data_IF_280677140832
#
_entry.id   IF_280677140832
#
_cell.length_a   1.000
_cell.length_b   1.000
_cell.length_c   1.000
_cell.angle_alpha   90.00
_cell.angle_beta   90.00
_cell.angle_gamma   90.00
#
_symmetry.space_group_name_H-M   'P 1'
#
loop_
_entity.id
_entity.type
_entity.pdbx_description
1 polymer ?
#
# COMPACT_ATOMS: atom_id res chain seq x y z
N UNK A 1 -37.89 19.06 28.27
CA UNK A 1 -36.65 20.21 27.84
C UNK A 1 -37.65 21.77 27.93
N UNK A 2 -37.06 22.31 28.41
CA UNK A 2 -37.67 24.21 28.43
C UNK A 2 -37.15 24.66 26.90
N UNK A 3 -37.88 25.87 26.51
CA UNK A 3 -37.97 26.40 25.41
C UNK A 3 -36.52 26.98 25.19
N UNK A 4 -35.94 27.29 25.93
CA UNK A 4 -34.63 27.90 25.91
C UNK A 4 -33.71 26.86 25.86
N UNK A 5 -33.46 25.59 26.23
CA UNK A 5 -32.81 24.48 26.25
C UNK A 5 -32.97 24.32 24.87
N UNK A 6 -34.25 23.73 24.23
CA UNK A 6 -33.88 23.52 23.10
C UNK A 6 -33.32 24.33 21.77
N UNK A 7 -33.69 25.79 22.29
CA UNK A 7 -32.76 27.46 21.32
C UNK A 7 -31.11 26.90 21.67
N UNK A 8 -30.79 26.50 22.82
CA UNK A 8 -29.25 25.98 23.41
C UNK A 8 -28.78 24.58 22.50
N UNK A 9 -29.97 23.90 22.16
CA UNK A 9 -28.98 22.62 21.69
C UNK A 9 -29.24 22.90 19.97
N UNK A 10 -30.03 23.43 19.43
CA UNK A 10 -30.14 24.25 18.00
C UNK A 10 -28.89 24.73 17.79
N UNK A 11 -29.08 25.98 18.96
CA UNK A 11 -27.51 26.37 18.28
C UNK A 11 -26.32 25.54 18.13
N UNK A 12 -26.40 25.21 18.74
CA UNK A 12 -24.97 23.89 19.32
C UNK A 12 -24.91 22.80 17.82
N UNK A 13 -26.02 22.27 17.67
CA UNK A 13 -25.88 21.92 16.53
C UNK A 13 -25.69 22.22 15.04
N UNK A 14 -26.13 23.90 15.01
CA UNK A 14 -25.35 24.75 13.65
C UNK A 14 -24.28 24.80 13.75
N UNK A 15 -23.15 25.21 15.27
CA UNK A 15 -22.15 25.40 15.09
C UNK A 15 -20.93 24.26 14.92
N UNK A 16 -21.97 22.58 15.08
CA UNK A 16 -21.23 21.99 14.44
C UNK A 16 -21.07 21.48 13.18
N UNK A 17 -22.39 21.82 12.64
CA UNK A 17 -22.47 21.90 11.27
C UNK A 17 -21.39 23.16 10.52
N UNK A 18 -21.25 23.91 11.19
CA UNK A 18 -20.22 24.89 10.22
C UNK A 18 -19.34 24.24 10.51
N UNK A 19 -19.18 23.94 11.81
CA UNK A 19 -17.36 23.36 12.10
C UNK A 19 -17.23 22.07 11.13
N UNK A 20 -18.22 21.12 11.17
CA UNK A 20 -17.66 19.86 9.97
C UNK A 20 -17.06 20.73 8.67
N UNK A 21 -18.76 21.53 7.79
CA UNK A 21 -18.43 22.16 6.87
C UNK A 21 -16.81 22.92 5.98
N UNK A 22 -16.63 23.77 7.55
CA UNK A 22 -14.97 23.97 7.52
C UNK A 22 -13.86 23.23 7.13
N UNK A 23 -14.27 21.92 8.13
CA UNK A 23 -13.26 21.14 8.31
C UNK A 23 -13.25 20.29 6.91
N UNK A 24 -14.17 19.49 6.38
CA UNK A 24 -14.48 18.94 4.97
C UNK A 24 -14.11 19.85 3.72
N UNK A 25 -13.88 21.06 3.81
CA UNK A 25 -13.03 21.84 2.91
C UNK A 25 -11.69 21.49 3.37
N UNK A 26 -11.09 21.43 4.02
CA UNK A 26 -9.59 21.01 3.96
C UNK A 26 -8.76 22.26 3.77
N UNK A 27 -7.96 21.79 2.99
CA UNK A 27 -6.97 23.61 2.09
C UNK A 27 -7.58 24.62 1.56
N UNK A 28 -8.95 24.19 0.97
CA UNK A 28 -9.87 25.18 0.81
C UNK A 28 -10.13 24.97 -0.34
N UNK A 29 -11.12 25.61 -1.41
CA UNK A 29 -11.26 25.11 -2.39
C UNK A 29 -10.08 25.67 -3.59
N UNK A 30 -9.31 26.42 -3.64
CA UNK A 30 -8.60 26.80 -4.40
C UNK A 30 -7.17 25.62 -4.78
N UNK A 31 -6.46 25.13 -3.42
CA UNK A 31 -5.85 23.94 -3.16
C UNK A 31 -6.56 22.87 -3.95
N UNK A 32 -7.45 22.12 -3.17
CA UNK A 32 -7.99 21.19 -4.00
C UNK A 32 -8.51 21.00 -5.25
N UNK A 33 -9.02 22.63 -5.92
CA UNK A 33 -9.07 22.63 -7.22
C UNK A 33 -7.24 22.27 -8.01
N UNK A 34 -6.47 22.60 -7.38
CA UNK A 34 -4.97 22.97 -7.53
C UNK A 34 -4.99 21.01 -7.71
N UNK A 35 -4.84 20.33 -6.75
CA UNK A 35 -4.66 19.12 -6.36
C UNK A 35 -4.98 18.57 -7.77
N UNK A 36 -6.93 18.35 -7.94
CA UNK A 36 -7.42 17.68 -9.01
C UNK A 36 -6.92 18.51 -10.54
N UNK A 37 -6.58 19.02 -10.75
CA UNK A 37 -6.01 19.88 -11.95
C UNK A 37 -4.68 18.73 -12.13
N UNK A 38 -3.90 18.32 -11.28
CA UNK A 38 -2.73 17.49 -11.46
C UNK A 38 -2.96 16.04 -11.51
N UNK A 39 -4.47 15.60 -11.81
CA UNK A 39 -4.42 14.29 -11.53
C UNK A 39 -5.11 13.29 -10.48
N UNK A 40 -4.88 14.51 -9.68
CA UNK A 40 -4.95 13.81 -8.34
C UNK A 40 -6.60 13.90 -7.19
N UNK A 41 -6.85 12.57 -6.77
CA UNK A 41 -7.71 12.67 -5.95
C UNK A 41 -7.20 12.99 -4.37
N UNK A 42 -8.03 14.03 -3.96
CA UNK A 42 -8.62 14.73 -2.57
C UNK A 42 -8.41 13.24 -1.58
N UNK A 43 -7.93 13.88 -0.09
CA UNK A 43 -7.98 12.70 0.73
C UNK A 43 -8.69 12.31 1.00
N UNK A 44 -10.19 12.63 1.25
CA UNK A 44 -11.60 11.77 1.50
C UNK A 44 -12.44 11.69 -0.10
N UNK A 45 -12.09 11.98 -1.19
CA UNK A 45 -12.17 11.18 -2.05
C UNK A 45 -11.61 9.69 -2.08
N UNK A 46 -10.29 9.24 -1.88
CA UNK A 46 -9.57 8.24 -1.48
C UNK A 46 -9.94 7.42 -0.97
N UNK A 47 -10.64 8.02 0.20
CA UNK A 47 -11.02 7.05 1.43
C UNK A 47 -12.36 6.75 1.28
N UNK A 48 -13.18 7.10 0.04
CA UNK A 48 -14.45 6.83 -0.37
C UNK A 48 -14.30 6.31 -1.61
N UNK A 49 -13.37 6.03 -2.48
CA UNK A 49 -13.22 5.24 -3.32
C UNK A 49 -12.95 3.81 -3.03
N UNK A 50 -12.01 3.83 -2.23
CA UNK A 50 -11.59 2.58 -1.49
C UNK A 50 -12.11 1.76 -0.55
N UNK A 51 -12.72 2.21 0.61
CA UNK A 51 -13.91 1.31 1.38
C UNK A 51 -15.31 1.26 0.59
N UNK A 52 -15.93 0.52 1.42
CA UNK A 52 -17.36 0.33 1.15
C UNK A 52 -17.84 1.48 1.54
N UNK A 53 -19.35 1.52 0.56
CA UNK A 53 -20.08 3.06 0.66
C UNK A 53 -20.64 3.33 1.96
N UNK A 54 -20.85 4.04 2.66
CA UNK A 54 -21.14 4.46 3.28
C UNK A 54 -20.42 4.12 4.84
N UNK A 55 -19.41 2.93 5.04
CA UNK A 55 -19.07 2.55 6.40
C UNK A 55 -18.11 3.27 6.70
N UNK A 56 -17.12 4.17 5.89
CA UNK A 56 -15.86 4.81 6.84
C UNK A 56 -16.92 5.56 7.98
N UNK A 57 -15.92 5.55 9.16
CA UNK A 57 -16.12 5.84 10.34
C UNK A 57 -15.24 7.22 10.84
N UNK A 58 -14.80 8.50 11.16
CA UNK A 58 -13.53 9.25 10.68
C UNK A 58 -13.47 9.69 12.42
N UNK A 59 -12.08 9.80 12.71
CA UNK A 59 -11.40 9.58 14.02
C UNK A 59 -11.06 10.82 14.43
N UNK A 60 -11.25 11.53 15.24
CA UNK A 60 -10.41 12.91 15.27
C UNK A 60 -9.93 13.92 13.96
N UNK A 61 -11.68 13.73 13.70
CA UNK A 61 -11.98 14.97 12.38
C UNK A 61 -11.72 16.64 13.16
N UNK A 62 -11.93 16.92 14.43
CA UNK A 62 -11.76 18.33 14.67
C UNK A 62 -10.12 18.44 15.43
N UNK A 63 -9.52 17.55 15.09
CA UNK A 63 -7.94 17.69 15.78
C UNK A 63 -7.19 19.22 15.34
N UNK A 64 -6.58 19.45 15.91
CA UNK A 64 -5.55 20.77 15.75
C UNK A 64 -4.33 20.94 15.77
N UNK A 65 -3.68 21.41 15.13
CA UNK A 65 -2.32 21.36 15.38
C UNK A 65 -1.81 22.08 16.94
N UNK A 66 -0.66 21.95 17.34
CA UNK A 66 -0.65 22.51 18.62
C UNK A 66 0.40 23.83 18.65
N UNK A 67 0.61 24.10 17.79
CA UNK A 67 1.84 25.00 17.50
C UNK A 67 1.10 26.12 16.95
N UNK A 68 1.23 27.56 17.80
CA UNK A 68 0.74 28.34 17.32
C UNK A 68 1.40 29.81 16.51
N UNK A 69 2.57 29.18 15.80
CA UNK A 69 3.49 29.66 14.91
C UNK A 69 2.57 29.94 13.38
N UNK A 70 1.81 29.12 12.85
CA UNK A 70 0.61 29.22 12.09
C UNK A 70 -0.21 28.58 12.23
N UNK A 71 -1.77 29.40 11.44
CA UNK A 71 -2.77 28.98 11.62
C UNK A 71 -3.62 27.65 11.68
N UNK A 72 -4.46 27.72 12.23
CA UNK A 72 -5.66 26.42 12.14
C UNK A 72 -5.40 25.35 10.65
N UNK A 73 -4.95 24.29 11.20
CA UNK A 73 -4.70 22.92 9.91
C UNK A 73 -5.73 22.09 9.91
N UNK A 74 -6.72 22.10 9.25
CA UNK A 74 -7.99 21.27 9.13
C UNK A 74 -7.95 19.73 9.29
N UNK A 75 -7.98 18.78 10.27
CA UNK A 75 -8.11 17.79 10.60
C UNK A 75 -6.73 17.27 10.64
N UNK A 76 -6.03 18.28 11.01
CA UNK A 76 -4.13 18.42 10.99
C UNK A 76 -3.68 17.82 9.57
N UNK A 77 -3.95 18.30 8.27
CA UNK A 77 -3.74 17.49 7.47
C UNK A 77 -3.82 15.91 7.05
N UNK A 78 -4.37 15.15 7.71
CA UNK A 78 -4.62 13.65 8.07
C UNK A 78 -6.51 12.88 8.20
N UNK A 79 -6.88 12.38 6.96
CA UNK A 79 -7.94 12.11 7.75
C UNK A 79 -7.73 10.69 8.02
N UNK A 80 -8.22 10.11 9.35
CA UNK A 80 -8.11 8.41 9.67
C UNK A 80 -9.30 8.39 10.45
N UNK A 81 -9.79 6.68 10.53
CA UNK A 81 -10.41 5.90 10.60
C UNK A 81 -10.27 4.88 10.25
N UNK A 82 -11.80 4.44 10.54
CA UNK A 82 -11.78 3.11 10.29
C UNK A 82 -13.20 2.56 9.22
N UNK A 83 -13.39 2.20 8.09
CA UNK A 83 -14.51 1.51 7.11
C UNK A 83 -14.50 -0.18 7.16
N UNK A 84 -14.90 -0.86 5.83
CA UNK A 84 -15.06 -1.83 5.43
C UNK A 84 -14.46 -1.84 3.76
N UNK A 85 -13.99 -3.33 3.49
CA UNK A 85 -13.71 -3.55 2.58
C UNK A 85 -14.10 -4.87 2.28
N UNK A 86 -15.62 -5.34 1.38
CA UNK A 86 -15.71 -6.51 0.95
C UNK A 86 -16.83 -7.04 2.05
N UNK A 87 -16.93 -5.92 2.93
CA UNK A 87 -17.74 -6.00 4.69
C UNK A 87 -16.49 -6.35 5.26
N UNK A 88 -15.56 -6.91 5.42
CA UNK A 88 -14.22 -6.63 6.44
C UNK A 88 -13.44 -5.27 6.75
N UNK A 89 -13.63 -5.62 8.33
CA UNK A 89 -12.97 -4.56 8.84
C UNK A 89 -11.55 -3.64 8.19
N UNK A 90 -11.47 -2.24 7.91
CA UNK A 90 -10.11 -1.85 7.63
C UNK A 90 -9.90 -0.87 8.93
N UNK A 91 -8.70 -0.52 9.12
CA UNK A 91 -8.07 0.95 9.36
C UNK A 91 -7.11 1.75 8.18
N UNK A 92 -7.33 3.01 8.29
CA UNK A 92 -7.03 3.64 7.12
C UNK A 92 -6.90 5.05 7.97
N UNK A 93 -5.85 5.89 6.93
CA UNK A 93 -5.28 6.66 6.73
C UNK A 93 -4.68 7.11 5.92
N UNK A 94 -5.73 8.53 5.59
CA UNK A 94 -5.49 9.10 4.18
C UNK A 94 -4.54 10.44 4.64
N UNK A 95 -3.15 11.17 4.25
CA UNK A 95 -2.83 12.14 4.01
C UNK A 95 -3.44 13.19 3.14
N UNK A 96 -3.56 14.66 3.36
CA UNK A 96 -4.02 15.49 2.34
C UNK A 96 -3.27 16.46 2.34
N UNK A 97 -2.34 16.47 1.06
CA UNK A 97 -1.62 17.67 0.21
C UNK A 97 -2.40 18.97 0.71
N UNK A 98 -3.48 19.13 0.37
CA UNK A 98 -3.69 20.80 0.23
C UNK A 98 -3.74 21.47 1.37
N UNK A 99 -3.89 20.18 2.64
CA UNK A 99 -3.70 20.94 3.77
C UNK A 99 -2.17 21.14 4.63
N UNK A 100 -1.34 22.20 4.43
CA UNK A 100 0.15 22.20 4.03
C UNK A 100 0.56 21.56 3.69
N UNK A 101 0.45 20.87 2.65
CA UNK A 101 1.32 20.05 2.08
C UNK A 101 1.64 18.29 2.28
N UNK A 102 0.37 18.33 3.61
CA UNK A 102 0.58 16.81 4.06
C UNK A 102 1.25 16.33 4.94
N UNK A 103 1.93 17.90 5.57
CA UNK A 103 3.23 17.46 6.13
C UNK A 103 3.19 16.91 7.63
N UNK A 104 3.95 15.75 8.32
CA UNK A 104 3.77 15.22 9.31
C UNK A 104 3.97 16.58 10.31
N UNK A 105 3.04 17.03 11.57
CA UNK A 105 2.81 17.05 13.11
C UNK A 105 2.38 16.16 14.11
N UNK A 106 2.88 16.52 15.22
CA UNK A 106 2.65 15.75 16.43
C UNK A 106 1.54 15.30 16.31
N UNK A 107 0.29 16.33 16.20
CA UNK A 107 -1.09 15.67 15.92
C UNK A 107 -1.80 15.03 14.59
N UNK A 108 -0.96 15.08 13.31
CA UNK A 108 -1.17 14.33 12.47
C UNK A 108 -0.32 12.63 12.85
N UNK A 109 0.58 12.97 13.56
CA UNK A 109 1.07 11.62 13.82
C UNK A 109 0.28 10.58 15.04
N UNK A 110 -0.47 11.43 16.20
CA UNK A 110 -0.75 11.25 16.99
C UNK A 110 -2.44 10.81 16.30
N UNK A 111 -2.83 10.80 15.07
CA UNK A 111 -3.80 10.20 14.60
C UNK A 111 -3.88 9.04 13.70
N UNK A 112 -2.42 8.96 12.99
CA UNK A 112 -1.93 7.66 12.50
C UNK A 112 -1.58 6.73 13.57
N UNK A 113 -0.86 7.37 14.53
CA UNK A 113 -0.69 6.26 15.68
C UNK A 113 -1.87 5.85 16.32
N UNK A 114 -2.74 6.28 16.51
CA UNK A 114 -4.11 5.52 17.14
C UNK A 114 -4.66 4.49 15.77
N UNK A 115 -4.63 5.00 14.87
CA UNK A 115 -5.55 4.07 13.76
C UNK A 115 -4.41 2.74 14.13
N UNK A 116 -3.12 2.70 14.19
CA UNK A 116 -2.16 1.70 14.13
C UNK A 116 -2.36 0.76 15.21
N UNK A 117 -2.59 1.45 16.69
CA UNK A 117 -2.71 1.01 17.42
C UNK A 117 -4.43 0.12 17.77
N UNK A 118 -5.36 1.01 16.95
CA UNK A 118 -6.46 0.37 17.26
C UNK A 118 -6.61 -0.89 15.95
N UNK A 119 -6.14 -0.77 15.25
CA UNK A 119 -5.69 -1.68 14.15
C UNK A 119 -5.19 -2.67 14.58
N UNK A 120 -3.85 -3.00 15.34
CA UNK A 120 -3.10 -4.19 16.40
C UNK A 120 -4.32 -4.88 17.36
N UNK A 121 -4.87 -4.23 17.72
CA UNK A 121 -5.64 -3.93 18.93
C UNK A 121 -7.27 -5.03 18.03
N UNK A 122 -7.69 -4.78 17.65
CA UNK A 122 -8.56 -5.18 16.69
C UNK A 122 -8.51 -6.45 16.17
N UNK A 123 -7.42 -6.48 15.49
CA UNK A 123 -6.48 -7.33 14.53
C UNK A 123 -7.47 -7.07 13.25
N UNK A 124 -7.20 -6.01 12.52
CA UNK A 124 -7.65 -5.76 11.65
C UNK A 124 -6.63 -4.98 10.21
N UNK A 125 -6.74 -5.50 9.28
CA UNK A 125 -5.95 -4.54 8.37
C UNK A 125 -5.52 -3.00 8.19
N UNK A 126 -4.59 -2.92 7.83
CA UNK A 126 -4.57 -1.01 8.36
C UNK A 126 -3.72 0.01 6.65
N UNK A 127 -4.16 0.24 6.10
CA UNK A 127 -4.02 1.25 4.46
C UNK A 127 -3.29 2.72 4.92
N UNK A 128 -2.53 2.61 4.59
CA UNK A 128 -2.03 3.92 4.45
C UNK A 128 -1.93 4.89 3.01
N UNK A 129 -2.52 5.85 3.31
CA UNK A 129 -2.52 6.67 1.53
C UNK A 129 -1.70 7.94 1.83
N UNK A 130 -0.69 8.04 1.28
CA UNK A 130 0.54 9.16 1.05
C UNK A 130 0.71 9.74 0.45
N UNK A 131 0.85 11.20 0.41
CA UNK A 131 0.36 12.55 0.41
C UNK A 131 1.04 13.38 0.88
N UNK A 132 2.98 13.37 1.18
CA UNK A 132 2.90 14.24 2.37
C UNK A 132 4.54 14.54 1.65
N UNK A 133 4.47 16.07 1.66
CA UNK A 133 5.69 16.65 1.46
C UNK A 133 7.15 16.30 2.71
N UNK A 134 6.63 15.50 3.87
CA UNK A 134 7.74 15.00 4.68
C UNK A 134 7.32 15.62 5.91
N UNK A 135 8.35 16.05 6.89
CA UNK A 135 8.17 16.58 8.00
C UNK A 135 7.45 17.86 7.89
N UNK A 136 6.68 18.12 9.27
CA UNK A 136 6.27 19.50 9.29
C UNK A 136 7.20 20.52 10.30
N UNK A 137 7.89 20.78 9.11
CA UNK A 137 9.45 21.82 9.84
C UNK A 137 9.46 23.13 10.90
N UNK A 138 8.08 23.26 10.62
CA UNK A 138 7.81 24.46 11.77
C UNK A 138 7.57 23.65 12.83
N UNK A 139 7.56 22.60 13.27
CA UNK A 139 6.87 21.80 14.62
C UNK A 139 8.18 20.93 14.95
N UNK A 140 9.64 21.15 13.81
CA UNK A 140 11.10 20.97 15.02
C UNK A 140 10.49 19.64 14.91
N UNK A 141 11.46 19.08 16.17
CA UNK A 141 11.32 17.62 17.06
C UNK A 141 10.19 16.79 17.15
N UNK A 142 9.29 17.61 17.29
CA UNK A 142 7.83 17.05 17.42
C UNK A 142 7.54 15.92 16.25
N UNK A 143 7.41 16.94 14.93
CA UNK A 143 7.15 15.89 13.77
C UNK A 143 7.97 14.66 13.96
N UNK A 144 9.72 15.05 14.28
CA UNK A 144 10.37 13.97 14.08
C UNK A 144 10.12 12.64 15.07
N UNK A 145 9.72 12.89 16.69
CA UNK A 145 8.78 11.81 17.28
C UNK A 145 8.22 11.43 16.63
N UNK A 146 7.09 12.05 15.77
CA UNK A 146 5.92 11.77 15.76
C UNK A 146 5.98 10.51 14.52
N UNK A 147 7.15 10.56 13.57
CA UNK A 147 7.55 9.60 12.68
C UNK A 147 7.88 8.24 13.80
N UNK A 148 9.14 8.27 14.52
CA UNK A 148 9.74 7.95 15.19
C UNK A 148 8.29 6.61 15.88
N UNK A 149 7.24 7.21 16.15
CA UNK A 149 6.54 6.79 17.15
C UNK A 149 5.28 5.96 16.40
N UNK A 150 5.47 6.07 14.85
CA UNK A 150 4.61 5.54 13.61
C UNK A 150 5.30 4.35 13.82
N UNK A 151 7.01 4.93 12.97
CA UNK A 151 7.37 3.28 12.79
C UNK A 151 7.67 2.70 13.96
N UNK A 152 7.80 2.66 15.24
CA UNK A 152 7.39 2.01 16.00
C UNK A 152 6.39 1.09 16.02
N UNK A 153 4.97 1.40 15.95
CA UNK A 153 3.98 0.95 15.31
C UNK A 153 4.17 0.00 14.27
N UNK A 154 4.42 0.40 13.06
CA UNK A 154 4.95 -0.45 12.13
C UNK A 154 5.58 -1.77 12.13
N UNK A 155 6.92 -1.28 12.99
CA UNK A 155 7.10 -2.24 13.74
C UNK A 155 6.78 -3.62 14.68
N UNK A 156 5.52 -3.45 15.17
CA UNK A 156 5.27 -3.83 16.57
C UNK A 156 3.67 -4.83 16.11
N UNK A 157 2.96 -3.93 14.65
CA UNK A 157 2.46 -4.46 13.61
C UNK A 157 2.95 -5.61 12.51
N UNK A 158 4.18 -5.61 12.31
CA UNK A 158 4.61 -6.32 11.31
C UNK A 158 4.52 -7.79 11.70
N UNK A 159 3.83 -8.78 10.69
CA UNK A 159 3.57 -10.29 10.90
C UNK A 159 2.70 -10.37 11.82
N UNK A 160 1.81 -9.42 12.63
CA UNK A 160 0.66 -9.23 12.96
C UNK A 160 -1.08 -8.81 12.86
N UNK A 161 -0.68 -7.61 11.95
CA UNK A 161 -1.87 -7.07 10.94
C UNK A 161 -1.13 -6.87 9.72
N UNK A 162 -1.52 -7.72 8.17
CA UNK A 162 -1.17 -6.94 7.53
C UNK A 162 -1.14 -5.23 6.86
N UNK A 163 0.17 -4.66 6.55
CA UNK A 163 -0.08 -3.47 6.61
C UNK A 163 0.46 -2.96 5.02
N UNK A 164 -0.73 -2.09 4.28
CA UNK A 164 -0.49 -1.79 2.92
C UNK A 164 -0.39 -0.91 3.07
N UNK A 165 0.60 0.37 2.12
CA UNK A 165 0.74 1.33 1.81
C UNK A 165 0.65 1.66 0.49
N UNK A 166 -0.18 3.00 -0.41
CA UNK A 166 -0.26 3.36 -1.36
C UNK A 166 0.29 4.90 -1.05
N UNK A 167 1.53 5.08 -2.20
CA UNK A 167 2.14 6.05 -2.42
C UNK A 167 1.81 6.93 -3.51
N UNK A 168 0.53 8.10 -3.49
CA UNK A 168 -0.05 8.73 -4.33
C UNK A 168 0.20 10.20 -4.13
N UNK A 169 0.91 10.36 -4.17
CA UNK A 169 1.82 11.67 -4.34
C UNK A 169 3.43 11.67 -4.04
N UNK A 170 4.05 12.89 -3.80
CA UNK A 170 5.02 13.33 -2.92
C UNK A 170 5.43 12.39 -1.98
N UNK A 171 6.49 11.85 -1.36
CA UNK A 171 6.36 11.46 -0.12
C UNK A 171 8.33 10.75 0.07
N UNK A 172 9.26 12.39 0.59
CA UNK A 172 10.54 12.56 1.18
C UNK A 172 10.83 12.67 2.10
N UNK A 173 12.17 11.95 2.36
CA UNK A 173 12.76 12.25 3.91
C UNK A 173 11.76 11.06 4.90
N UNK A 174 11.27 11.06 5.80
CA UNK A 174 11.00 10.60 6.86
C UNK A 174 9.73 9.62 6.70
N UNK A 175 9.17 10.42 5.68
CA UNK A 175 7.48 9.83 4.94
C UNK A 175 8.06 8.60 4.50
N UNK A 176 9.14 8.34 3.84
CA UNK A 176 9.41 7.02 3.38
C UNK A 176 9.45 5.70 3.89
N UNK A 177 9.86 5.90 5.40
CA UNK A 177 10.26 5.03 6.56
C UNK A 177 9.27 3.92 6.76
N UNK A 178 8.27 5.02 7.07
CA UNK A 178 7.06 4.21 7.68
C UNK A 178 6.44 3.26 6.42
N UNK A 179 6.47 3.99 5.00
CA UNK A 179 5.77 2.59 3.70
C UNK A 179 6.94 1.51 4.12
N UNK A 180 8.57 1.52 3.98
CA UNK A 180 9.50 0.97 3.94
C UNK A 180 9.19 -0.32 4.69
N UNK A 181 8.59 -0.23 6.15
CA UNK A 181 8.15 -0.83 7.26
C UNK A 181 6.62 -1.71 6.95
N UNK A 182 5.93 -1.02 6.06
CA UNK A 182 4.60 -1.95 5.99
C UNK A 182 4.89 -2.98 4.85
N UNK A 183 3.70 -4.04 4.99
CA UNK A 183 4.18 -5.46 4.12
C UNK A 183 4.23 -5.21 2.28
N UNK A 184 3.54 -4.22 2.02
CA UNK A 184 3.39 -4.33 0.45
C UNK A 184 2.83 -2.47 0.34
N UNK A 185 3.78 -1.93 -0.81
CA UNK A 185 3.85 -0.56 -1.40
C UNK A 185 3.42 -0.66 -2.54
N UNK A 186 2.14 0.39 -2.88
CA UNK A 186 1.73 0.59 -4.55
C UNK A 186 2.44 1.93 -4.76
N UNK A 187 2.32 2.18 -5.91
CA UNK A 187 2.75 3.65 -6.46
C UNK A 187 2.20 3.71 -7.44
N UNK A 188 1.68 5.11 -7.39
CA UNK A 188 0.26 5.52 -8.64
C UNK A 188 1.52 6.24 -10.02
N UNK A 189 2.18 6.04 -10.88
CA UNK A 189 2.94 6.49 -12.29
C UNK A 189 2.49 8.03 -12.29
N UNK A 190 3.69 8.74 -12.41
CA UNK A 190 3.14 10.35 -12.76
C UNK A 190 2.86 10.92 -12.15
N UNK A 191 2.25 10.87 -10.78
CA UNK A 191 1.58 11.65 -9.60
C UNK A 191 2.60 11.39 -8.20
N UNK A 192 3.23 10.14 -8.41
CA UNK A 192 3.93 9.59 -6.93
C UNK A 192 5.04 9.52 -6.45
N UNK A 193 5.85 10.38 -5.92
CA UNK A 193 7.46 9.63 -5.96
C UNK A 193 8.05 9.72 -4.75
N UNK A 194 8.66 8.61 -4.60
CA UNK A 194 9.74 7.67 -3.20
C UNK A 194 11.06 8.54 -3.09
N UNK A 195 11.72 9.01 -2.35
CA UNK A 195 13.20 9.16 -1.45
C UNK A 195 12.96 9.67 -0.82
N UNK A 196 14.70 9.21 -0.10
CA UNK A 196 15.11 9.92 1.33
C UNK A 196 15.67 11.23 0.72
N UNK A 197 16.52 11.63 -0.10
CA UNK A 197 16.57 12.71 -0.21
C UNK A 197 16.24 13.44 -1.20
N UNK A 198 15.44 14.53 -2.16
CA UNK A 198 15.18 15.00 -2.98
C UNK A 198 16.34 15.40 -4.38
N UNK A 199 15.51 15.48 -5.57
CA UNK A 199 16.53 16.04 -6.20
C UNK A 199 17.33 16.75 -6.42
N UNK A 200 16.79 18.35 -5.76
CA UNK A 200 17.49 19.62 -5.27
C UNK A 200 18.83 18.94 -4.45
N UNK A 201 18.77 18.30 -3.88
CA UNK A 201 19.77 18.14 -2.51
C UNK A 201 20.64 16.65 -3.32
N UNK A 202 20.44 16.31 -3.57
CA UNK A 202 21.38 15.44 -4.66
C UNK A 202 22.04 16.63 -5.77
N UNK A 203 21.52 17.07 -6.33
CA UNK A 203 22.33 17.84 -7.04
C UNK A 203 23.21 19.19 -6.20
N UNK A 204 23.43 19.73 -5.67
CA UNK A 204 23.88 20.60 -4.48
C UNK A 204 24.79 19.58 -3.78
N UNK A 205 24.80 18.63 -3.38
CA UNK A 205 25.47 17.60 -2.99
C UNK A 205 26.55 16.39 -3.66
N UNK A 206 26.11 16.39 -4.73
CA UNK A 206 26.74 15.54 -5.47
C UNK A 206 26.85 16.02 -6.81
N UNK A 207 26.40 16.88 -7.27
CA UNK A 207 26.59 17.49 -8.64
C UNK A 207 25.60 16.51 -9.61
N UNK A 208 24.61 15.85 -9.20
CA UNK A 208 24.15 14.74 -10.06
C UNK A 208 22.88 15.42 -10.27
N UNK A 209 22.44 15.92 -11.85
CA UNK A 209 21.51 16.23 -12.18
C UNK A 209 20.23 14.93 -12.32
N UNK A 210 19.30 14.92 -11.44
CA UNK A 210 18.20 13.60 -11.52
C UNK A 210 17.12 14.20 -11.90
N UNK A 211 16.14 13.56 -12.46
CA UNK A 211 14.63 14.25 -12.29
C UNK A 211 13.87 13.26 -11.13
N UNK A 212 12.65 13.88 -10.51
CA UNK A 212 11.97 12.93 -9.80
C UNK A 212 11.58 11.71 -10.02
N UNK A 213 11.38 11.44 -11.23
CA UNK A 213 10.62 10.15 -11.95
C UNK A 213 11.76 9.43 -11.80
N UNK A 214 13.19 9.67 -12.41
CA UNK A 214 14.43 8.97 -12.52
C UNK A 214 14.81 8.72 -11.07
N UNK A 215 14.90 9.42 -9.65
CA UNK A 215 15.26 9.29 -8.77
C UNK A 215 14.41 8.33 -7.80
N UNK A 216 13.17 8.67 -7.74
CA UNK A 216 11.88 8.22 -7.13
C UNK A 216 10.64 7.46 -7.45
N UNK A 217 10.38 7.75 -8.63
CA UNK A 217 9.19 7.59 -9.60
C UNK A 217 8.90 6.22 -9.25
N UNK A 218 7.40 5.76 -9.13
CA UNK A 218 6.90 4.87 -9.26
C UNK A 218 7.44 3.57 -10.12
N UNK A 219 7.58 3.86 -11.44
CA UNK A 219 8.57 2.80 -12.43
C UNK A 219 10.17 2.30 -11.59
N UNK A 220 10.47 3.52 -11.46
CA UNK A 220 11.94 3.53 -10.81
C UNK A 220 12.32 2.69 -9.43
N UNK A 221 11.10 3.02 -8.85
CA UNK A 221 11.39 2.43 -7.27
C UNK A 221 10.65 0.63 -7.18
N UNK A 222 9.89 1.09 -8.08
CA UNK A 222 9.74 -0.89 -8.76
C UNK A 222 10.74 -1.30 -9.06
N UNK A 223 11.56 -1.53 -10.23
CA UNK A 223 12.14 -2.20 -11.30
C UNK A 223 13.59 -2.01 -10.36
N UNK A 224 14.02 -0.87 -9.86
CA UNK A 224 15.54 -1.10 -9.36
C UNK A 224 15.42 -1.24 -7.90
N UNK A 225 14.42 -0.56 -7.02
CA UNK A 225 15.05 -0.69 -5.55
C UNK A 225 14.60 -1.89 -5.25
N UNK A 226 13.08 -2.38 -5.89
CA UNK A 226 12.40 -3.63 -5.62
C UNK A 226 11.62 -3.58 -4.23
N UNK A 227 11.53 -2.24 -3.55
CA UNK A 227 10.17 -1.62 -2.58
C UNK A 227 9.18 -1.48 -3.29
N UNK A 228 8.22 -1.42 -4.29
CA UNK A 228 7.62 -0.97 -4.85
C UNK A 228 6.99 -2.51 -5.27
N UNK A 229 5.85 -3.07 -4.85
CA UNK A 229 5.28 -4.49 -5.17
C UNK A 229 4.52 -4.36 -6.13
N UNK A 230 3.99 -3.28 -6.73
CA UNK A 230 3.00 -2.64 -7.98
C UNK A 230 3.43 -1.00 -8.49
N UNK A 231 3.16 -0.82 -9.53
CA UNK A 231 3.35 0.67 -9.98
C UNK A 231 1.97 0.75 -11.13
N UNK A 232 0.89 1.58 -10.28
CA UNK A 232 -0.29 1.54 -11.18
C UNK A 232 -0.48 2.29 -11.97
N UNK A 233 -1.49 2.56 -12.92
CA UNK A 233 -1.51 3.71 -14.06
C UNK A 233 -2.06 5.32 -13.29
N UNK A 234 -3.24 4.97 -12.52
CA UNK A 234 -4.47 5.81 -11.90
C UNK A 234 -4.25 4.74 -10.28
N UNK A 235 -4.92 6.37 -9.30
CA UNK A 235 -5.38 5.90 -8.23
C UNK A 235 -6.53 4.39 -8.17
N UNK A 236 -7.47 4.71 -9.02
CA UNK A 236 -8.62 3.52 -9.31
C UNK A 236 -8.07 2.26 -8.97
N UNK A 237 -7.48 1.96 -10.29
CA UNK A 237 -6.38 1.21 -10.39
C UNK A 237 -5.52 0.36 -9.15
N UNK A 238 -5.02 1.45 -8.48
CA UNK A 238 -4.65 1.48 -7.48
C UNK A 238 -5.47 0.43 -6.18
N UNK A 239 -6.69 1.37 -6.35
CA UNK A 239 -7.26 0.83 -5.13
C UNK A 239 -8.48 -0.40 -5.01
N UNK A 240 -8.55 -0.77 -6.91
CA UNK A 240 -8.63 -1.68 -7.23
C UNK A 240 -7.88 -3.11 -7.01
N UNK A 241 -6.36 -2.91 -7.20
CA UNK A 241 -5.29 -3.92 -6.65
C UNK A 241 -5.15 -4.15 -5.37
N UNK A 242 -5.30 -2.97 -4.11
CA UNK A 242 -5.24 -2.97 -2.71
C UNK A 242 -6.25 -4.09 -2.57
N UNK A 243 -7.99 -3.41 -2.92
CA UNK A 243 -8.71 -4.60 -2.70
C UNK A 243 -8.64 -5.78 -3.20
N UNK A 244 -8.19 -6.11 -4.14
CA UNK A 244 -8.04 -7.54 -4.65
C UNK A 244 -6.76 -8.61 -3.86
N UNK A 245 -5.70 -7.91 -3.45
CA UNK A 245 -4.57 -8.14 -2.58
C UNK A 245 -4.88 -8.17 -1.54
N UNK A 246 -6.26 -7.79 -0.54
CA UNK A 246 -6.45 -8.18 0.41
C UNK A 246 -7.97 -9.19 0.43
N UNK A 247 -8.18 -9.16 -0.81
CA UNK A 247 -9.21 -10.68 -0.94
C UNK A 247 -8.17 -12.07 -0.65
N UNK A 248 -7.22 -12.20 -0.60
CA UNK A 248 -6.15 -12.93 -0.48
C UNK A 248 -5.88 -13.70 0.66
N UNK A 249 -5.80 -12.18 1.59
CA UNK A 249 -5.01 -11.66 2.77
C UNK A 249 -6.35 -12.32 4.19
N UNK A 250 -5.61 -12.89 5.32
CA UNK A 250 -6.26 -12.58 6.62
C UNK A 250 -6.68 -11.36 7.28
N UNK A 251 -7.50 -11.56 8.03
CA UNK A 251 -7.55 -9.72 8.81
C UNK A 251 -6.55 -9.61 9.56
N UNK A 252 -5.88 -11.01 10.47
CA UNK A 252 -4.78 -10.71 11.31
C UNK A 252 -4.01 -12.26 11.09
N UNK A 253 -2.88 -12.29 11.97
CA UNK A 253 -1.92 -13.62 11.85
C UNK A 253 -2.87 -14.45 12.65
N UNK A 254 -4.02 -14.38 13.40
CA UNK A 254 -4.99 -15.10 14.36
C UNK A 254 -5.99 -15.55 13.33
N UNK A 255 -6.16 -15.23 12.28
CA UNK A 255 -7.06 -16.32 11.29
C UNK A 255 -6.11 -16.41 10.03
N UNK A 256 -7.29 -17.80 9.23
CA UNK A 256 -6.64 -18.09 8.27
C UNK A 256 -7.04 -17.21 7.38
N UNK A 257 -6.44 -17.45 6.12
CA UNK A 257 -6.82 -16.77 4.82
C UNK A 257 -8.06 -17.10 4.45
N UNK A 258 -9.30 -16.04 3.69
CA UNK A 258 -10.50 -16.13 3.17
C UNK A 258 -10.73 -17.48 2.28
N UNK A 259 -11.56 -18.28 2.37
CA UNK A 259 -12.03 -19.23 1.55
C UNK A 259 -13.19 -18.58 0.34
N UNK A 260 -12.22 -18.61 -0.80
CA UNK A 260 -13.79 -17.90 -2.16
C UNK A 260 -13.44 -18.95 -2.89
N UNK A 261 -14.67 -19.25 -3.25
CA UNK A 261 -15.12 -20.13 -4.54
C UNK A 261 -15.23 -19.78 -5.72
N UNK A 262 -14.27 -19.97 -7.28
CA UNK A 262 -14.53 -19.15 -8.42
C UNK A 262 -15.26 -20.51 -9.15
N UNK A 263 -15.47 -21.48 -8.15
CA UNK A 263 -16.41 -22.49 -9.25
C UNK A 263 -15.32 -23.77 -9.96
N UNK A 264 -14.12 -23.37 -9.73
CA UNK A 264 -13.44 -24.56 -10.31
C UNK A 264 -13.64 -25.84 -9.43
N UNK A 265 -13.02 -27.27 -9.96
CA UNK A 265 -12.90 -28.30 -9.80
C UNK A 265 -12.11 -28.66 -8.99
N UNK A 266 -11.50 -28.95 -7.76
CA UNK A 266 -10.46 -29.94 -7.16
C UNK A 266 -10.02 -30.72 -7.78
N UNK A 267 -10.54 -31.56 -8.57
CA UNK A 267 -10.43 -32.98 -9.54
C UNK A 267 -9.66 -32.46 -10.69
N UNK A 268 -9.64 -30.75 -11.20
CA UNK A 268 -9.81 -30.79 -12.58
C UNK A 268 -8.30 -31.36 -13.61
N UNK A 269 -8.14 -31.81 -14.40
CA UNK A 269 -7.00 -32.51 -14.92
C UNK A 269 -6.86 -31.58 -16.35
N UNK A 270 -6.06 -31.38 -16.79
CA UNK A 270 -5.73 -30.60 -18.23
C UNK A 270 -4.17 -31.31 -18.83
N UNK A 271 -4.63 -31.68 -19.45
CA UNK A 271 -3.66 -32.54 -20.05
C UNK A 271 -2.76 -31.76 -20.81
N UNK A 272 -3.12 -30.18 -21.23
CA UNK A 272 -2.29 -29.33 -21.91
C UNK A 272 -1.17 -28.78 -21.66
N UNK A 273 -1.01 -29.03 -19.78
CA UNK A 273 0.34 -28.61 -19.05
C UNK A 273 1.47 -29.71 -19.42
N UNK A 274 1.37 -31.13 -19.99
CA UNK A 274 2.22 -31.97 -20.34
C UNK A 274 3.00 -31.10 -21.21
N UNK A 275 2.63 -29.88 -22.48
CA UNK A 275 2.87 -29.46 -23.61
C UNK A 275 4.24 -28.07 -23.27
N UNK A 276 3.61 -27.80 -21.75
CA UNK A 276 3.84 -26.30 -21.68
C UNK A 276 5.68 -26.67 -21.63
N UNK A 277 6.34 -27.40 -21.20
CA UNK A 277 7.42 -27.99 -21.03
C UNK A 277 8.38 -28.39 -21.79
N UNK A 278 9.47 -27.73 -22.79
CA UNK A 278 10.02 -28.14 -24.05
C UNK A 278 10.78 -29.72 -23.77
N UNK A 279 10.63 -30.06 -25.12
CA UNK A 279 11.49 -31.29 -25.17
C UNK A 279 12.98 -31.16 -24.99
N UNK A 280 13.52 -29.65 -25.62
CA UNK A 280 15.04 -29.20 -25.39
C UNK A 280 15.20 -28.52 -23.97
N UNK A 281 16.41 -29.42 -23.47
CA UNK A 281 16.14 -28.35 -22.10
C UNK A 281 17.12 -27.37 -22.19
N UNK A 282 17.37 -26.59 -23.39
CA UNK A 282 18.01 -25.08 -24.09
C UNK A 282 17.28 -24.24 -23.67
N UNK A 283 15.71 -25.02 -24.17
CA UNK A 283 14.42 -24.05 -24.50
C UNK A 283 13.86 -23.51 -23.46
N UNK A 284 13.61 -22.24 -22.88
CA UNK A 284 12.97 -21.39 -21.62
C UNK A 284 11.53 -21.50 -22.24
N UNK A 285 10.32 -21.68 -21.24
CA UNK A 285 9.18 -21.42 -21.52
C UNK A 285 8.84 -20.18 -20.56
N UNK A 286 7.42 -19.86 -20.05
CA UNK A 286 6.99 -18.83 -19.95
C UNK A 286 5.86 -19.94 -18.69
N UNK A 287 6.65 -19.87 -17.14
CA UNK A 287 6.16 -20.37 -16.06
C UNK A 287 4.62 -19.60 -15.55
N UNK A 288 4.08 -18.57 -16.22
CA UNK A 288 2.99 -18.50 -15.86
C UNK A 288 1.89 -19.17 -16.35
N UNK A 289 1.79 -19.67 -17.73
CA UNK A 289 1.08 -20.99 -18.19
C UNK A 289 1.30 -21.91 -17.39
N UNK A 290 1.89 -22.42 -16.70
CA UNK A 290 1.70 -23.43 -15.64
C UNK A 290 1.09 -22.68 -14.51
N UNK A 291 1.20 -21.79 -13.64
CA UNK A 291 0.38 -21.37 -13.16
C UNK A 291 -1.08 -21.22 -12.91
N UNK A 292 -1.19 -20.20 -14.69
CA UNK A 292 -2.79 -20.57 -15.16
C UNK A 292 -3.17 -21.49 -15.41
N UNK A 293 -2.42 -22.46 -15.34
CA UNK A 293 -3.42 -23.96 -15.44
C UNK A 293 -3.65 -24.36 -14.28
N UNK A 294 -2.46 -24.82 -13.01
CA UNK A 294 -2.56 -25.13 -11.71
C UNK A 294 -3.62 -25.02 -11.10
N UNK A 295 -3.43 -23.52 -10.86
CA UNK A 295 -4.48 -22.87 -9.76
C UNK A 295 -5.77 -22.54 -10.45
N UNK A 296 -7.01 -22.39 -9.16
CA UNK A 296 -8.55 -22.30 -9.30
C UNK A 296 -8.63 -21.62 -10.57
N UNK A 297 -9.50 -21.41 -11.94
CA UNK A 297 -10.31 -20.61 -12.69
C UNK A 297 -10.82 -19.69 -12.34
N UNK A 298 -10.73 -18.36 -12.08
CA UNK A 298 -11.93 -17.51 -12.40
C UNK A 298 -13.06 -17.37 -13.59
N UNK A 299 -14.13 -17.38 -13.62
CA UNK A 299 -15.47 -17.55 -14.59
C UNK A 299 -15.79 -15.76 -14.90
N UNK A 300 -14.54 -15.16 -14.26
CA UNK A 300 -14.83 -13.72 -14.82
C UNK A 300 -13.81 -13.33 -15.59
N UNK A 301 -13.41 -14.51 -16.26
CA UNK A 301 -11.91 -13.71 -17.24
C UNK A 301 -10.90 -13.10 -16.67
N UNK A 302 -10.39 -12.62 -15.58
CA UNK A 302 -9.36 -12.04 -15.09
C UNK A 302 -8.62 -13.20 -14.57
N UNK A 303 -7.12 -13.04 -14.92
CA UNK A 303 -6.04 -13.33 -14.56
C UNK A 303 -6.59 -14.54 -12.83
N UNK A 304 -6.00 -16.01 -12.77
CA UNK A 304 -6.52 -16.82 -11.73
C UNK A 304 -4.91 -16.08 -10.53
N UNK A 305 -4.43 -15.85 -10.56
CA UNK A 305 -2.89 -14.92 -9.70
C UNK A 305 -3.00 -13.29 -9.88
N UNK A 306 -2.95 -13.16 -8.56
CA UNK A 306 -2.04 -11.78 -8.27
C UNK A 306 -0.99 -11.71 -8.04
N UNK A 307 0.26 -11.18 -9.24
CA UNK A 307 1.43 -10.99 -9.24
C UNK A 307 1.97 -9.79 -8.56
N UNK A 308 3.22 -10.18 -7.56
CA UNK A 308 3.61 -8.93 -6.73
C UNK A 308 5.15 -8.40 -7.52
N UNK A 309 5.26 -7.46 -7.56
CA UNK A 309 6.87 -7.25 -7.81
C UNK A 309 7.01 -7.47 -9.51
N UNK A 310 5.96 -7.15 -10.59
CA UNK A 310 6.33 -7.59 -12.07
C UNK A 310 7.75 -6.86 -12.86
N UNK A 311 7.76 -5.63 -12.14
CA UNK A 311 9.26 -5.29 -12.99
C UNK A 311 10.37 -5.56 -12.05
N UNK A 312 10.77 -6.54 -10.85
CA UNK A 312 12.07 -6.53 -9.82
C UNK A 312 12.36 -8.18 -10.04
N UNK A 313 13.34 -8.24 -10.26
CA UNK A 313 13.97 -9.82 -10.07
C UNK A 313 12.77 -10.55 -11.07
N UNK A 314 13.00 -10.42 -12.15
CA UNK A 314 11.82 -11.23 -12.91
C UNK A 314 12.22 -12.47 -13.33
N UNK A 315 13.53 -12.90 -13.04
CA UNK A 315 13.80 -14.11 -12.97
C UNK A 315 12.97 -15.04 -11.55
N UNK A 316 12.66 -15.00 -10.69
CA UNK A 316 11.77 -15.33 -10.06
C UNK A 316 10.49 -14.78 -10.10
N UNK A 317 9.28 -15.66 -9.78
CA UNK A 317 7.84 -14.99 -9.67
C UNK A 317 7.28 -15.39 -7.97
N UNK A 318 6.43 -13.99 -7.45
CA UNK A 318 5.72 -14.14 -6.10
C UNK A 318 4.43 -13.66 -7.07
N UNK A 319 3.53 -14.72 -6.30
CA UNK A 319 2.41 -14.29 -6.60
C UNK A 319 0.66 -14.93 -5.34
N UNK A 320 0.10 -14.17 -5.61
CA UNK A 320 -0.96 -14.59 -4.42
C UNK A 320 -2.16 -15.66 -5.74
N UNK A 321 -2.43 -16.96 -5.57
CA UNK A 321 -3.39 -17.45 -6.01
C UNK A 321 -4.51 -18.39 -5.34
N UNK A 322 -5.70 -19.25 -5.76
CA UNK A 322 -6.65 -19.69 -4.89
C UNK A 322 -6.23 -21.47 -5.34
N UNK A 323 -6.47 -22.37 -4.43
CA UNK A 323 -6.67 -24.17 -4.78
C UNK A 323 -7.62 -24.40 -4.17
N UNK A 324 -8.58 -25.12 -4.36
CA UNK A 324 -9.92 -25.80 -3.61
C UNK A 324 -10.45 -24.09 -2.93
N UNK A 325 -10.46 -22.68 -3.33
CA UNK A 325 -11.00 -21.33 -2.73
C UNK A 325 -10.24 -20.82 -1.25
N UNK A 326 -9.14 -22.06 -1.56
CA UNK A 326 -8.27 -21.39 -0.10
C UNK A 326 -6.80 -20.29 -1.47
N UNK A 327 -6.49 -19.15 0.09
CA UNK A 327 -5.32 -18.41 -0.88
C UNK A 327 -3.85 -19.11 -0.38
N UNK A 328 -3.58 -18.94 -1.72
CA UNK A 328 -1.98 -19.68 -1.79
C UNK A 328 -1.18 -18.90 -2.03
N UNK A 329 0.31 -18.95 -1.38
CA UNK A 329 1.29 -17.96 -2.15
C UNK A 329 2.23 -18.86 -2.92
N UNK A 330 2.20 -18.20 -4.25
CA UNK A 330 3.39 -19.16 -5.24
C UNK A 330 4.72 -18.66 -4.98
N UNK A 331 5.73 -19.18 -5.31
CA UNK A 331 7.20 -19.24 -5.95
C UNK A 331 7.56 -19.84 -6.89
N UNK A 332 7.94 -19.02 -7.78
CA UNK A 332 8.01 -20.12 -9.20
C UNK A 332 9.42 -19.63 -9.86
N UNK A 333 9.96 -19.97 -10.16
CA UNK A 333 11.35 -19.50 -10.60
C UNK A 333 10.81 -19.33 -12.51
N UNK A 334 10.87 -18.21 -12.97
CA UNK A 334 11.25 -18.02 -14.82
C UNK A 334 11.88 -17.86 -15.70
N UNK A 335 12.09 -19.28 -16.21
CA UNK A 335 13.03 -19.69 -17.49
C UNK A 335 13.24 -18.57 -18.47
N UNK A 336 12.09 -17.54 -19.00
CA UNK A 336 12.46 -16.90 -19.54
C UNK A 336 13.50 -15.67 -19.17
N UNK A 337 14.15 -15.87 -18.16
CA UNK A 337 15.02 -14.42 -17.23
C UNK A 337 15.70 -15.09 -16.42
N UNK A 338 16.44 -14.66 -17.35
CA UNK A 338 18.53 -15.39 -16.24
C UNK A 338 18.00 -17.06 -16.27
N UNK A 339 17.38 -17.47 -17.53
CA UNK A 339 17.43 -18.78 -16.95
C UNK A 339 16.76 -19.62 -15.87
N UNK A 340 15.60 -18.60 -15.07
CA UNK A 340 15.23 -18.91 -13.47
C UNK A 340 16.09 -18.98 -12.48
N UNK A 341 17.42 -18.38 -12.75
CA UNK A 341 18.83 -18.54 -11.52
C UNK A 341 17.98 -17.76 -10.77
N UNK A 342 18.81 -18.06 -9.52
CA UNK A 342 18.53 -17.07 -8.31
C UNK A 342 19.88 -16.05 -8.02
N UNK A 343 19.19 -15.13 -8.20
CA UNK A 343 20.80 -13.98 -7.85
C UNK A 343 19.87 -13.21 -6.22
N UNK A 344 20.68 -12.23 -5.42
CA UNK A 344 20.37 -11.36 -5.02
C UNK A 344 19.21 -10.93 -4.69
N UNK A 345 18.37 -9.98 -5.98
CA UNK A 345 17.49 -9.75 -6.13
C UNK A 345 16.31 -10.84 -5.90
N UNK A 346 16.19 -11.68 -6.76
CA UNK A 346 15.45 -12.69 -6.75
C UNK A 346 15.34 -12.98 -5.37
N UNK A 347 16.43 -13.91 -4.66
CA UNK A 347 16.33 -14.27 -2.69
C UNK A 347 16.01 -13.01 -2.18
N UNK A 348 15.99 -11.65 -2.51
CA UNK A 348 15.36 -10.73 -1.28
C UNK A 348 13.85 -10.69 -1.82
N UNK A 349 13.27 -10.64 -2.97
CA UNK A 349 11.86 -10.84 -3.20
C UNK A 349 11.78 -12.04 -2.68
N UNK A 350 11.60 -13.11 -2.86
CA UNK A 350 11.02 -14.79 -2.96
C UNK A 350 11.18 -15.05 -1.11
N UNK A 351 12.23 -14.33 -0.22
CA UNK A 351 12.53 -14.44 1.03
C UNK A 351 11.69 -13.76 1.82
N UNK A 352 11.07 -11.72 1.64
CA UNK A 352 10.08 -11.75 1.93
C UNK A 352 8.94 -12.10 1.77
N UNK A 353 8.52 -12.37 0.31
CA UNK A 353 7.25 -13.06 0.10
C UNK A 353 6.91 -14.28 1.19
N UNK A 354 8.18 -15.47 1.14
CA UNK A 354 8.12 -16.75 2.62
C UNK A 354 7.39 -16.28 3.43
N UNK A 355 8.08 -14.97 3.82
CA UNK A 355 7.99 -14.57 5.57
C UNK A 355 6.83 -13.94 6.03
N UNK A 356 6.42 -13.06 4.84
CA UNK A 356 4.74 -12.55 4.71
C UNK A 356 3.84 -13.70 4.94
N UNK A 357 3.84 -14.88 4.03
CA UNK A 357 2.95 -15.98 3.56
C UNK A 357 3.04 -16.77 4.56
N UNK A 358 4.20 -17.11 5.64
CA UNK A 358 4.26 -17.89 6.97
C UNK A 358 4.22 -16.90 8.43
N UNK A 359 4.15 -15.56 8.42
CA UNK A 359 3.53 -14.84 9.45
C UNK A 359 2.02 -15.04 9.24
N UNK A 360 1.01 -14.84 8.08
CA UNK A 360 -0.33 -14.82 8.01
C UNK A 360 -0.92 -15.95 7.93
N UNK A 361 -0.06 -17.06 7.87
CA UNK A 361 -0.89 -18.55 7.90
C UNK A 361 -1.46 -18.97 6.33
N UNK A 362 -0.67 -18.78 5.26
CA UNK A 362 -0.52 -18.57 4.00
C UNK A 362 0.04 -19.85 3.37
N UNK A 363 -0.29 -20.65 2.62
CA UNK A 363 0.37 -21.85 2.18
C UNK A 363 1.37 -21.24 1.15
N UNK A 364 2.36 -22.14 1.05
CA UNK A 364 3.31 -21.67 -0.17
C UNK A 364 3.60 -22.68 -0.98
N UNK A 365 3.04 -22.92 -2.46
CA UNK A 365 3.47 -23.71 -3.14
C UNK A 365 4.57 -23.03 -4.17
N UNK A 366 5.30 -24.33 -4.32
CA UNK A 366 7.07 -24.15 -5.32
C UNK A 366 6.70 -24.50 -6.50
N UNK A 367 7.10 -23.67 -7.31
CA UNK A 367 7.36 -24.32 -9.08
C UNK A 367 8.72 -23.94 -9.24
N UNK A 368 9.42 -25.42 -9.19
CA UNK A 368 10.85 -25.34 -9.04
C UNK A 368 10.98 -25.52 -10.87
N UNK A 369 12.25 -24.93 -11.41
CA UNK A 369 13.05 -24.80 -12.47
C UNK A 369 14.29 -23.93 -12.24
N UNK A 370 15.03 -24.22 -11.92
CA UNK A 370 16.39 -23.63 -11.42
C UNK A 370 17.47 -24.31 -11.67
N UNK A 371 18.82 -23.57 -12.38
CA UNK A 371 19.34 -24.42 -12.96
C UNK A 371 20.99 -24.17 -11.46
N UNK A 372 20.50 -23.20 -10.93
CA UNK A 372 21.54 -22.60 -9.61
C UNK A 372 21.43 -21.27 -8.97
N UNK A 373 22.66 -20.64 -8.56
CA UNK A 373 22.48 -19.32 -8.67
C UNK A 373 23.62 -18.74 -9.74
N UNK A 374 22.69 -17.40 -10.03
CA UNK A 374 24.00 -16.65 -11.08
C UNK A 374 25.26 -16.40 -10.39
N UNK A 375 26.49 -16.68 -11.44
CA UNK A 375 27.48 -16.23 -11.05
C UNK A 375 27.86 -14.93 -11.50
N UNK A 376 29.13 -14.61 -10.64
CA UNK A 376 29.90 -13.55 -10.82
C UNK A 376 30.16 -12.51 -10.05
N UNK A 377 31.66 -11.72 -10.11
CA UNK A 377 31.63 -10.63 -8.86
C UNK A 377 31.10 -9.69 -8.43
N UNK A 378 29.97 -9.83 -8.66
CA UNK A 378 28.54 -8.68 -8.81
C UNK A 378 27.63 -9.33 -7.87
N UNK A 379 27.38 -10.62 -7.75
CA UNK A 379 27.43 -11.34 -6.92
C UNK A 379 27.59 -12.13 -5.57
N UNK A 380 29.02 -12.72 -5.92
CA UNK A 380 30.18 -12.40 -4.36
C UNK A 380 30.07 -11.40 -4.33
#
# INVERSE_FOLDING_TARGET
>A
MTAEQIDAKKKQLAQLAERRKAVLAMGGAERVEAQKKRGKMTARERVDAILDPGTFREIGMFARNRNNSYGDVPADGVIAGYGKIDGRKIFIFSQDFTAMGGTLSETQADKICHVLDAAIKVGCPVIGLNDSGGARIQDGVDALSGYGRIFYRNTLASGVVPQICAIVGPTAGGAVYSPALTDFIFMVKGISFAYITGPRVVEAAMGEKVTDEDLGGATAAQRKAGVVCRSEENEAECYQNIRELLSYLPSSNREKPPRVDWGDTPDRNDPTLFDVVPDSPNRPYNMFRIIERVFDQRKDGKKNYFELFPLFATNIITCFARLNGWSVGIIANQPNSKAGSLDIDASDKASRFIRFCDAFNIPVVNLVDVPGYLPGTAQE
#
